data_IF_334349092578
#
_entry.id   IF_334349092578
#
_cell.length_a   1.000
_cell.length_b   1.000
_cell.length_c   1.000
_cell.angle_alpha   90.00
_cell.angle_beta   90.00
_cell.angle_gamma   90.00
#
_symmetry.space_group_name_H-M   'P 1'
#
loop_
_entity.id
_entity.type
_entity.pdbx_description
1 polymer ?
#
# COMPACT_ATOMS: atom_id res chain seq x y z
N UNK A 1 30.82 -15.49 -19.76
CA UNK A 1 30.32 -13.88 -19.23
C UNK A 1 29.37 -13.81 -19.73
N UNK A 2 27.96 -13.04 -18.92
CA UNK A 2 26.39 -12.74 -19.25
C UNK A 2 27.12 -11.46 -20.45
N UNK A 3 26.97 -11.11 -21.10
CA UNK A 3 26.97 -9.72 -21.65
C UNK A 3 26.24 -8.67 -21.48
N UNK A 4 25.21 -9.20 -20.55
CA UNK A 4 24.61 -8.10 -20.08
C UNK A 4 25.05 -7.13 -18.41
N UNK A 5 25.75 -8.09 -17.99
CA UNK A 5 27.02 -8.09 -16.77
C UNK A 5 27.82 -7.16 -17.04
N UNK A 6 28.95 -7.18 -18.25
CA UNK A 6 29.96 -6.55 -18.64
C UNK A 6 29.77 -4.93 -19.03
N UNK A 7 29.81 -4.51 -18.22
CA UNK A 7 29.67 -2.41 -18.59
C UNK A 7 29.89 -1.82 -17.74
N UNK A 8 30.62 -0.56 -18.07
CA UNK A 8 30.73 0.55 -16.92
C UNK A 8 29.89 1.46 -16.42
N UNK A 9 28.41 2.08 -17.45
CA UNK A 9 27.97 2.89 -17.28
C UNK A 9 26.84 2.55 -17.40
N UNK A 10 25.72 2.63 -16.54
CA UNK A 10 24.08 2.31 -16.70
C UNK A 10 23.55 3.31 -16.92
N UNK A 11 23.15 3.50 -18.06
CA UNK A 11 21.97 4.60 -18.03
C UNK A 11 20.59 4.46 -18.05
N UNK A 12 19.84 5.02 -17.02
CA UNK A 12 18.48 5.07 -16.48
C UNK A 12 17.49 6.10 -17.49
N UNK A 13 16.33 5.99 -17.95
CA UNK A 13 15.07 7.18 -17.90
C UNK A 13 14.61 7.21 -16.65
N UNK A 14 14.49 8.57 -16.24
CA UNK A 14 13.68 8.89 -15.14
C UNK A 14 12.48 9.30 -15.50
N UNK A 15 11.33 8.51 -15.01
CA UNK A 15 9.49 8.48 -15.41
C UNK A 15 9.40 9.23 -14.00
N UNK A 16 7.72 9.38 -14.15
CA UNK A 16 6.96 9.85 -13.26
C UNK A 16 7.31 8.09 -11.34
N UNK A 17 7.65 7.43 -12.12
CA UNK A 17 7.55 6.17 -11.07
C UNK A 17 8.96 5.64 -11.15
N UNK A 18 9.98 5.91 -10.35
CA UNK A 18 11.36 6.16 -10.07
C UNK A 18 11.51 4.11 -9.47
N UNK A 19 10.67 3.71 -8.86
CA UNK A 19 10.47 2.34 -9.21
C UNK A 19 11.70 1.28 -9.91
N UNK A 20 10.81 1.23 -10.84
CA UNK A 20 11.37 0.45 -12.01
C UNK A 20 13.16 0.51 -12.15
N UNK A 21 13.71 1.72 -12.20
CA UNK A 21 14.87 2.52 -12.10
C UNK A 21 15.93 1.86 -11.10
N UNK A 22 15.28 1.80 -9.76
CA UNK A 22 15.95 1.32 -8.63
C UNK A 22 16.45 0.19 -8.57
N UNK A 23 14.99 -0.79 -8.82
CA UNK A 23 15.61 -2.27 -9.38
C UNK A 23 16.07 -2.66 -10.36
N UNK A 24 16.46 -2.27 -11.36
CA UNK A 24 17.32 -2.33 -12.39
C UNK A 24 18.50 -1.74 -11.76
N UNK A 25 19.03 -0.88 -11.38
CA UNK A 25 20.36 -0.26 -10.81
C UNK A 25 20.43 -1.20 -9.70
N UNK A 26 19.56 -1.94 -8.71
CA UNK A 26 19.90 -2.47 -7.23
C UNK A 26 20.35 -3.99 -8.51
N UNK A 27 19.60 -4.52 -9.09
CA UNK A 27 20.19 -5.86 -10.07
C UNK A 27 21.42 -5.68 -10.42
N UNK A 28 21.50 -4.26 -11.28
CA UNK A 28 23.19 -4.45 -11.71
C UNK A 28 24.18 -4.37 -10.82
N UNK A 29 24.07 -3.23 -9.41
CA UNK A 29 25.29 -3.36 -8.73
C UNK A 29 24.86 -4.35 -7.86
N UNK A 30 24.42 -5.57 -7.39
CA UNK A 30 24.80 -6.89 -7.21
C UNK A 30 25.50 -7.64 -8.33
N UNK A 31 25.29 -7.90 -9.89
CA UNK A 31 25.58 -8.35 -10.26
C UNK A 31 26.89 -8.21 -11.41
N UNK A 32 26.89 -6.60 -11.44
CA UNK A 32 28.20 -6.38 -12.44
C UNK A 32 29.17 -5.35 -11.50
N UNK A 33 30.34 -6.09 -11.45
CA UNK A 33 31.16 -5.46 -11.07
C UNK A 33 32.30 -4.71 -11.30
N UNK A 34 32.25 -4.32 -12.45
CA UNK A 34 32.21 -3.24 -13.46
C UNK A 34 31.52 -1.92 -13.96
N UNK A 35 30.38 -1.90 -13.18
CA UNK A 35 29.60 -0.34 -13.03
C UNK A 35 30.29 0.35 -12.17
N UNK A 36 30.68 1.79 -12.68
CA UNK A 36 31.49 2.64 -12.40
C UNK A 36 30.53 3.87 -12.01
N UNK A 37 29.39 3.88 -12.75
CA UNK A 37 28.59 5.24 -12.98
C UNK A 37 26.99 4.91 -14.09
N UNK A 38 26.32 6.03 -12.61
CA UNK A 38 24.99 5.24 -12.96
C UNK A 38 24.55 6.93 -13.53
N UNK A 39 23.67 6.89 -15.17
CA UNK A 39 23.79 8.15 -15.66
C UNK A 39 22.33 7.94 -15.77
N UNK A 40 21.12 8.95 -15.04
CA UNK A 40 19.80 9.12 -14.58
C UNK A 40 19.66 11.00 -15.80
N UNK A 41 19.02 10.15 -16.67
CA UNK A 41 17.82 10.98 -17.78
C UNK A 41 16.80 11.64 -17.01
N UNK A 42 16.32 12.62 -16.95
CA UNK A 42 15.41 13.15 -16.23
C UNK A 42 14.92 14.26 -16.84
N UNK A 43 13.25 14.50 -16.73
CA UNK A 43 12.95 15.80 -17.54
C UNK A 43 12.77 16.81 -16.50
N UNK A 44 12.98 17.73 -17.20
CA UNK A 44 13.12 19.28 -16.41
C UNK A 44 11.66 19.97 -16.28
N UNK A 45 11.58 20.50 -15.28
CA UNK A 45 9.86 21.50 -15.21
C UNK A 45 9.86 22.51 -16.18
N UNK A 46 8.68 22.37 -17.27
CA UNK A 46 8.70 23.35 -17.63
C UNK A 46 6.53 23.85 -17.68
N UNK A 47 6.73 24.48 -16.74
CA UNK A 47 5.16 24.68 -16.73
C UNK A 47 4.39 24.90 -17.86
N UNK A 48 3.05 23.78 -17.10
CA UNK A 48 1.79 23.71 -18.81
C UNK A 48 2.36 22.79 -19.98
N UNK A 49 3.89 22.37 -19.81
CA UNK A 49 3.69 21.98 -21.04
C UNK A 49 4.51 20.52 -20.43
N UNK A 50 5.27 20.29 -19.55
CA UNK A 50 6.05 18.76 -19.27
C UNK A 50 5.98 18.69 -17.43
N UNK A 51 6.02 17.85 -16.73
CA UNK A 51 6.61 17.62 -15.58
C UNK A 51 7.84 17.45 -15.70
N UNK A 52 8.56 17.78 -14.51
CA UNK A 52 9.99 17.59 -14.14
C UNK A 52 10.07 16.09 -12.89
N UNK A 53 10.98 15.30 -13.89
CA UNK A 53 11.67 14.26 -13.09
C UNK A 53 12.58 14.29 -12.21
N UNK A 54 13.00 15.42 -11.80
CA UNK A 54 14.67 15.87 -11.06
C UNK A 54 14.56 15.47 -9.76
N UNK A 55 13.40 15.48 -9.04
CA UNK A 55 13.16 15.17 -7.36
C UNK A 55 13.07 13.45 -7.41
N UNK A 56 12.42 12.62 -8.49
CA UNK A 56 13.18 11.29 -9.21
C UNK A 56 14.32 10.44 -8.93
N UNK A 57 14.88 11.50 -9.55
CA UNK A 57 16.59 11.33 -9.85
C UNK A 57 17.30 11.54 -9.03
N UNK A 58 16.87 12.55 -7.92
CA UNK A 58 18.03 12.55 -6.56
C UNK A 58 17.18 11.69 -6.09
N UNK A 59 16.19 11.17 -5.54
CA UNK A 59 15.76 10.47 -4.36
C UNK A 59 16.22 9.02 -5.17
N UNK A 60 16.23 8.19 -6.03
CA UNK A 60 17.26 7.07 -6.75
C UNK A 60 18.25 7.00 -6.17
N UNK A 61 19.54 8.22 -6.47
CA UNK A 61 20.49 8.73 -6.39
C UNK A 61 20.63 8.68 -4.48
N UNK A 62 20.20 8.58 -3.44
CA UNK A 62 19.68 9.07 -2.17
C UNK A 62 20.15 7.68 -1.85
N UNK A 63 18.54 6.64 -2.17
CA UNK A 63 18.47 5.21 -2.22
C UNK A 63 19.40 4.76 -2.38
N UNK A 64 20.17 4.60 -3.17
CA UNK A 64 21.22 3.56 -3.46
C UNK A 64 22.53 4.01 -3.34
N UNK A 65 22.63 5.27 -2.98
CA UNK A 65 23.60 5.88 -2.19
C UNK A 65 23.69 4.86 -0.48
N UNK A 66 22.55 5.28 0.01
CA UNK A 66 22.74 4.84 1.72
C UNK A 66 22.89 3.00 1.29
N UNK A 67 22.37 2.50 0.81
CA UNK A 67 22.21 0.91 0.50
C UNK A 67 23.59 0.62 0.07
N UNK A 68 24.34 1.00 -1.08
CA UNK A 68 25.93 0.89 -1.49
C UNK A 68 27.04 1.53 -1.39
N UNK A 69 27.10 2.83 -0.49
CA UNK A 69 28.18 3.58 -0.08
C UNK A 69 29.42 2.84 -0.06
N UNK A 70 28.90 2.07 1.16
CA UNK A 70 29.66 1.54 2.20
C UNK A 70 30.56 0.34 1.60
N UNK A 71 30.14 -0.14 0.02
CA UNK A 71 30.49 -1.47 -0.79
C UNK A 71 31.12 -0.76 -1.98
N UNK A 72 30.64 0.33 -2.25
CA UNK A 72 31.17 0.96 -3.74
C UNK A 72 30.97 2.43 -3.33
N UNK A 73 32.09 3.13 -2.84
CA UNK A 73 32.57 3.89 -2.52
C UNK A 73 33.01 4.76 -3.68
N UNK A 74 33.11 3.87 -5.12
CA UNK A 74 34.37 4.72 -6.20
C UNK A 74 32.58 5.00 -7.03
N UNK A 75 31.57 4.39 -6.68
CA UNK A 75 30.07 4.82 -7.57
C UNK A 75 30.23 6.11 -7.91
N UNK A 76 29.39 6.85 -9.28
CA UNK A 76 29.50 7.73 -9.74
C UNK A 76 28.10 8.11 -10.39
N UNK A 77 27.26 9.30 -9.66
CA UNK A 77 26.10 9.50 -10.47
C UNK A 77 26.33 10.67 -11.55
N UNK A 78 25.52 11.02 -12.22
CA UNK A 78 25.59 11.76 -13.50
C UNK A 78 23.70 11.93 -13.76
N UNK A 79 23.49 12.80 -13.23
CA UNK A 79 22.33 13.46 -13.41
C UNK A 79 22.08 14.81 -14.95
N UNK A 80 21.54 14.32 -15.77
CA UNK A 80 21.35 14.58 -17.14
C UNK A 80 20.09 14.86 -17.64
N UNK A 81 19.68 16.42 -17.66
CA UNK A 81 18.67 17.33 -17.71
C UNK A 81 18.19 17.26 -19.30
N UNK A 82 16.90 16.99 -19.22
CA UNK A 82 16.25 16.95 -20.75
C UNK A 82 15.28 18.06 -20.57
N UNK A 83 15.58 19.53 -21.45
CA UNK A 83 14.59 20.47 -21.25
C UNK A 83 13.75 20.55 -21.55
N UNK A 84 13.24 19.85 -23.06
CA UNK A 84 12.03 19.06 -23.90
C UNK A 84 12.01 18.08 -24.43
N UNK A 85 10.97 17.22 -23.79
CA UNK A 85 10.86 16.10 -23.59
C UNK A 85 9.97 15.70 -25.00
N UNK A 86 9.12 16.96 -25.29
CA UNK A 86 8.44 16.74 -27.03
C UNK A 86 9.33 16.99 -28.16
N UNK A 87 10.78 17.32 -27.79
CA UNK A 87 11.49 17.87 -29.17
C UNK A 87 12.62 16.91 -29.45
N UNK A 88 12.08 16.01 -30.17
CA UNK A 88 13.96 15.06 -30.14
C UNK A 88 15.38 15.42 -30.84
N UNK A 89 14.85 16.78 -30.97
CA UNK A 89 15.73 17.53 -31.67
C UNK A 89 16.68 17.91 -30.38
N UNK A 90 16.31 18.35 -29.58
CA UNK A 90 16.74 18.98 -28.26
C UNK A 90 17.04 17.75 -27.41
N UNK A 91 16.40 16.79 -27.26
CA UNK A 91 16.58 15.39 -26.37
C UNK A 91 17.99 15.36 -27.26
N UNK A 92 18.45 14.65 -28.23
CA UNK A 92 19.38 14.12 -28.93
C UNK A 92 20.70 14.78 -28.97
N UNK A 93 20.48 17.04 -28.76
CA UNK A 93 21.40 17.73 -28.43
C UNK A 93 22.22 17.69 -27.28
N UNK A 94 21.17 17.35 -25.82
CA UNK A 94 21.40 17.38 -24.40
C UNK A 94 21.98 16.26 -24.45
N UNK A 95 22.14 15.44 -24.96
CA UNK A 95 22.39 13.64 -24.61
C UNK A 95 24.01 13.89 -25.43
N UNK A 96 23.68 14.22 -26.55
CA UNK A 96 25.37 14.53 -27.20
C UNK A 96 25.94 15.65 -26.28
N UNK A 97 25.61 16.87 -25.75
CA UNK A 97 26.23 17.54 -25.02
C UNK A 97 26.89 16.77 -23.57
N UNK A 98 26.01 16.32 -22.96
CA UNK A 98 25.94 15.63 -21.44
C UNK A 98 27.12 14.40 -21.58
N UNK A 99 26.94 13.59 -22.69
CA UNK A 99 27.75 11.93 -22.99
C UNK A 99 28.81 12.26 -23.89
N UNK A 100 29.25 13.40 -24.12
CA UNK A 100 30.64 13.34 -25.11
C UNK A 100 31.63 12.47 -24.11
N UNK A 101 32.15 11.39 -24.65
CA UNK A 101 33.65 11.05 -24.50
C UNK A 101 34.61 11.50 -23.79
N UNK A 102 34.69 11.31 -22.71
CA UNK A 102 35.81 11.82 -21.48
C UNK A 102 36.75 10.73 -22.93
N UNK A 103 37.71 11.74 -23.33
CA UNK A 103 38.89 10.87 -24.57
C UNK A 103 39.54 9.85 -23.51
N UNK A 104 38.39 8.34 -24.08
CA UNK A 104 39.07 7.47 -23.38
C UNK A 104 38.27 6.41 -23.63
N UNK A 105 38.45 5.78 -24.81
CA UNK A 105 37.78 4.63 -25.55
C UNK A 105 38.28 3.36 -24.84
N UNK A 106 37.15 3.63 -23.46
CA UNK A 106 36.84 1.89 -22.87
C UNK A 106 35.81 1.95 -22.05
N UNK A 107 34.71 3.09 -22.27
CA UNK A 107 33.28 2.94 -21.35
C UNK A 107 32.61 2.09 -22.16
N UNK A 108 31.62 1.31 -21.47
CA UNK A 108 30.86 0.43 -22.20
C UNK A 108 29.22 0.30 -21.10
N UNK A 109 28.71 0.79 -21.99
CA UNK A 109 26.96 1.26 -21.91
C UNK A 109 26.20 0.22 -21.49
N UNK A 110 25.25 0.53 -21.01
CA UNK A 110 23.75 -0.28 -20.58
C UNK A 110 22.55 0.71 -20.47
N UNK A 111 21.85 0.52 -21.10
CA UNK A 111 20.64 1.43 -21.49
C UNK A 111 19.27 0.32 -20.99
N UNK A 112 18.99 0.99 -19.56
CA UNK A 112 17.34 0.51 -19.21
C UNK A 112 16.00 1.55 -19.91
N UNK A 113 15.59 0.98 -20.96
CA UNK A 113 14.28 2.57 -21.56
C UNK A 113 13.21 2.12 -20.98
N UNK A 114 12.85 1.52 -19.63
CA UNK A 114 11.71 0.92 -19.02
C UNK A 114 11.01 2.51 -18.73
N UNK A 115 11.58 3.50 -18.55
CA UNK A 115 11.11 4.82 -17.73
C UNK A 115 11.29 5.93 -18.86
N UNK A 116 11.50 7.35 -17.83
CA UNK A 116 11.09 7.91 -19.33
C UNK A 116 9.58 8.08 -19.74
N UNK A 117 9.81 9.74 -20.82
CA UNK A 117 8.73 9.40 -21.82
C UNK A 117 8.94 8.43 -23.15
N UNK A 118 7.80 8.46 -23.65
CA UNK A 118 8.05 7.40 -24.89
C UNK A 118 8.90 8.33 -25.97
N UNK A 119 8.67 9.49 -26.08
CA UNK A 119 9.76 10.21 -26.93
C UNK A 119 11.41 10.41 -26.42
N UNK A 120 11.36 10.30 -24.94
CA UNK A 120 12.73 9.84 -24.34
C UNK A 120 13.53 8.87 -24.69
N UNK A 121 12.60 7.84 -24.63
CA UNK A 121 13.08 6.26 -24.85
C UNK A 121 13.54 6.25 -26.35
N UNK A 122 12.87 6.72 -26.84
CA UNK A 122 12.97 6.36 -28.75
C UNK A 122 14.12 6.85 -28.75
N UNK A 123 14.18 8.52 -28.35
CA UNK A 123 15.39 9.27 -28.92
C UNK A 123 16.43 8.55 -28.16
N UNK A 124 16.51 8.42 -26.85
CA UNK A 124 17.76 7.70 -26.02
C UNK A 124 18.48 6.49 -27.18
N UNK A 125 17.47 5.71 -27.12
CA UNK A 125 17.61 4.38 -27.78
C UNK A 125 18.67 4.75 -29.09
N UNK A 126 17.60 5.75 -29.87
CA UNK A 126 18.50 5.69 -31.50
C UNK A 126 19.99 6.73 -30.92
N UNK A 127 20.30 7.93 -30.04
CA UNK A 127 21.20 7.77 -30.06
C UNK A 127 22.55 6.78 -29.46
N UNK A 128 22.08 6.37 -28.55
CA UNK A 128 22.66 4.83 -28.01
C UNK A 128 23.37 4.18 -29.13
N UNK A 129 22.24 3.82 -30.17
CA UNK A 129 22.66 3.13 -31.12
C UNK A 129 23.51 3.15 -32.10
N UNK A 130 22.98 4.70 -32.56
CA UNK A 130 24.02 5.20 -33.80
C UNK A 130 25.56 5.46 -33.51
N UNK A 131 25.61 6.17 -31.98
CA UNK A 131 27.12 6.44 -31.06
C UNK A 131 27.66 5.33 -31.25
N UNK A 132 27.01 4.32 -30.23
CA UNK A 132 27.70 3.35 -29.03
C UNK A 132 27.00 1.63 -29.80
N UNK A 133 27.10 1.42 -30.69
CA UNK A 133 26.31 0.16 -30.92
C UNK A 133 27.01 -1.25 -30.47
N UNK A 134 28.18 -1.07 -30.58
CA UNK A 134 29.19 -1.80 -30.34
C UNK A 134 29.56 -2.01 -28.82
N UNK A 135 29.35 -0.79 -28.18
CA UNK A 135 29.82 -0.18 -26.58
C UNK A 135 28.65 -0.31 -25.78
N UNK A 136 27.09 -1.20 -26.40
CA UNK A 136 25.96 -0.56 -25.69
C UNK A 136 24.88 -1.71 -26.07
N UNK A 137 24.56 -2.09 -24.37
CA UNK A 137 23.63 -3.31 -24.11
C UNK A 137 22.43 -2.61 -23.88
N UNK A 138 21.39 -2.97 -24.30
CA UNK A 138 19.82 -2.61 -24.04
C UNK A 138 19.08 -3.42 -23.53
N UNK A 139 18.39 -2.57 -22.39
CA UNK A 139 16.96 -3.90 -21.94
C UNK A 139 15.66 -3.03 -21.86
N UNK A 140 14.58 -3.42 -21.04
CA UNK A 140 13.54 -3.19 -20.42
C UNK A 140 13.41 -4.09 -19.03
N UNK A 141 12.16 -3.44 -18.09
CA UNK A 141 12.33 -4.54 -16.92
C UNK A 141 10.59 -4.44 -17.68
N UNK A 142 9.80 -5.58 -17.88
CA UNK A 142 8.51 -6.11 -18.02
C UNK A 142 7.91 -6.38 -16.31
N UNK A 143 7.04 -5.34 -16.90
CA UNK A 143 6.01 -5.48 -15.55
C UNK A 143 5.29 -6.43 -14.96
N UNK A 144 5.00 -7.21 -16.58
CA UNK A 144 4.22 -8.48 -16.91
C UNK A 144 4.29 -9.61 -15.87
N UNK A 145 6.20 -9.92 -16.14
CA UNK A 145 6.35 -10.63 -15.22
C UNK A 145 7.39 -10.64 -14.93
N UNK A 146 7.95 -9.30 -14.50
CA UNK A 146 8.95 -9.13 -13.40
C UNK A 146 10.20 -9.26 -13.81
N UNK A 147 11.17 -9.37 -15.11
CA UNK A 147 11.58 -9.75 -16.02
C UNK A 147 12.80 -8.86 -16.43
N UNK A 148 13.53 -8.88 -16.33
CA UNK A 148 14.55 -7.98 -17.08
C UNK A 148 14.92 -8.16 -18.39
N UNK A 149 14.64 -8.06 -19.70
CA UNK A 149 14.46 -8.63 -21.17
C UNK A 149 15.55 -7.64 -21.90
N UNK A 150 16.10 -8.20 -22.62
CA UNK A 150 17.26 -7.70 -23.30
C UNK A 150 16.93 -7.54 -24.66
N UNK A 151 17.19 -7.08 -26.17
CA UNK A 151 16.95 -7.05 -27.25
C UNK A 151 17.82 -7.71 -27.92
N UNK A 152 19.11 -8.08 -27.39
CA UNK A 152 19.94 -9.20 -28.20
C UNK A 152 19.45 -10.70 -27.94
N UNK A 153 18.87 -11.29 -26.81
CA UNK A 153 18.81 -12.33 -26.27
C UNK A 153 17.05 -12.83 -26.52
N UNK A 154 16.65 -14.12 -27.16
CA UNK A 154 15.45 -14.27 -27.41
C UNK A 154 15.12 -14.47 -25.55
N UNK A 155 15.87 -15.07 -24.46
CA UNK A 155 15.67 -15.42 -23.81
C UNK A 155 15.94 -14.44 -22.33
N UNK A 156 14.80 -14.01 -21.58
CA UNK A 156 15.04 -12.46 -20.32
C UNK A 156 17.04 -12.92 -19.81
N UNK A 157 17.18 -11.64 -19.60
CA UNK A 157 18.53 -11.39 -18.45
C UNK A 157 18.26 -12.35 -17.47
N UNK A 158 17.10 -12.12 -16.77
CA UNK A 158 16.44 -12.39 -15.25
C UNK A 158 15.20 -13.41 -15.56
N UNK A 159 15.39 -14.07 -14.42
CA UNK A 159 14.07 -14.34 -13.89
C UNK A 159 13.13 -13.67 -12.96
N UNK A 160 11.98 -13.76 -12.55
CA UNK A 160 11.55 -12.79 -11.71
C UNK A 160 11.86 -12.24 -10.70
N UNK A 161 12.18 -10.61 -10.77
CA UNK A 161 13.08 -10.06 -9.79
C UNK A 161 12.27 -10.10 -8.55
N UNK A 162 11.02 -9.93 -8.23
CA UNK A 162 10.61 -10.28 -6.49
C UNK A 162 11.32 -11.04 -5.92
N UNK A 163 11.50 -11.88 -6.51
CA UNK A 163 12.09 -12.86 -5.54
C UNK A 163 13.88 -12.60 -5.35
N UNK A 164 14.34 -11.70 -5.64
CA UNK A 164 15.50 -11.76 -6.01
C UNK A 164 15.90 -9.88 -5.45
N UNK A 165 15.35 -9.25 -5.81
CA UNK A 165 15.20 -8.09 -5.21
C UNK A 165 13.90 -7.03 -4.54
N UNK A 166 14.32 -6.80 -3.07
CA UNK A 166 13.60 -6.47 -2.07
C UNK A 166 13.68 -4.79 -1.73
N UNK A 167 13.29 -4.25 -1.42
CA UNK A 167 12.99 -2.84 -0.63
C UNK A 167 12.42 -2.41 0.49
N UNK A 168 12.62 -1.85 1.60
CA UNK A 168 11.81 -1.70 2.50
C UNK A 168 11.17 -0.89 2.26
N UNK A 169 9.65 -0.61 3.33
CA UNK A 169 8.80 0.32 3.19
C UNK A 169 9.44 2.19 2.64
N UNK A 170 10.89 2.15 4.09
CA UNK A 170 11.18 3.59 4.34
C UNK A 170 12.19 4.01 2.70
N UNK A 171 12.81 2.84 2.28
CA UNK A 171 13.10 3.01 0.74
C UNK A 171 12.48 3.66 -0.22
N UNK A 172 10.98 2.76 0.08
CA UNK A 172 10.28 2.64 -0.76
C UNK A 172 9.38 4.37 -1.01
N UNK A 173 9.12 4.57 0.26
CA UNK A 173 8.70 6.08 0.69
C UNK A 173 9.33 7.16 0.11
N UNK A 174 11.04 6.85 0.53
CA UNK A 174 11.89 8.01 0.35
C UNK A 174 12.65 7.96 -1.48
N UNK A 175 12.00 6.77 -1.95
CA UNK A 175 12.33 6.88 -3.83
C UNK A 175 11.05 8.25 -4.22
N UNK A 176 9.93 7.98 -3.52
CA UNK A 176 8.60 8.66 -4.10
C UNK A 176 8.22 9.96 -3.30
N UNK A 177 9.50 10.14 -2.50
CA UNK A 177 9.42 11.59 -2.04
C UNK A 177 8.31 11.50 -0.85
N UNK A 178 7.72 10.27 -0.33
CA UNK A 178 7.27 10.25 1.06
C UNK A 178 7.77 10.09 2.12
N UNK A 179 7.00 10.18 3.80
CA UNK A 179 7.88 9.70 4.56
C UNK A 179 6.68 9.14 5.80
N UNK A 180 7.38 8.25 6.85
CA UNK A 180 6.40 7.77 7.73
C UNK A 180 5.88 9.07 8.88
N UNK A 181 5.19 9.08 9.17
CA UNK A 181 4.50 9.95 9.88
C UNK A 181 4.69 10.09 11.40
N UNK A 182 4.60 8.49 11.63
CA UNK A 182 4.33 7.61 12.74
C UNK A 182 3.36 6.59 13.07
N UNK A 183 3.70 5.34 13.68
CA UNK A 183 2.19 4.83 13.36
C UNK A 183 1.33 4.93 14.72
N UNK A 184 -0.23 5.03 14.46
CA UNK A 184 -1.14 4.98 15.64
C UNK A 184 -0.99 3.38 15.80
N UNK A 185 -0.95 2.90 16.96
CA UNK A 185 -1.48 1.09 17.25
C UNK A 185 -2.57 1.27 17.17
N UNK A 186 -3.06 0.35 16.28
CA UNK A 186 -4.80 0.03 16.84
C UNK A 186 -5.01 -1.02 17.72
N UNK A 187 -5.65 -0.51 18.68
CA UNK A 187 -5.98 -1.16 19.80
C UNK A 187 -5.80 -2.88 19.48
N UNK A 188 -4.93 -3.44 20.19
CA UNK A 188 -4.81 -4.73 19.46
C UNK A 188 -5.81 -5.42 20.88
N UNK A 189 -6.82 -6.42 20.74
CA UNK A 189 -7.91 -7.10 21.80
C UNK A 189 -7.92 -8.36 21.11
N UNK A 190 -6.98 -9.28 21.16
CA UNK A 190 -6.43 -10.32 20.32
C UNK A 190 -7.56 -11.89 20.92
N UNK A 191 -7.96 -11.95 22.30
CA UNK A 191 -9.24 -12.47 22.38
C UNK A 191 -10.55 -12.35 21.49
N UNK A 192 -10.44 -10.51 21.52
CA UNK A 192 -11.90 -10.00 20.86
C UNK A 192 -11.72 -10.13 19.00
N UNK A 193 -10.34 -10.38 18.93
CA UNK A 193 -10.17 -10.61 17.06
C UNK A 193 -10.46 -11.93 16.87
N UNK A 194 -10.32 -12.93 17.76
CA UNK A 194 -10.34 -14.64 18.17
C UNK A 194 -12.65 -14.83 17.80
N UNK A 195 -12.87 -13.89 18.97
CA UNK A 195 -14.56 -14.04 19.21
C UNK A 195 -14.86 -13.32 17.43
N UNK A 196 -14.31 -12.51 17.05
CA UNK A 196 -15.02 -11.81 15.70
C UNK A 196 -14.50 -12.93 14.30
N UNK A 197 -13.27 -13.70 14.81
CA UNK A 197 -13.02 -14.98 13.54
C UNK A 197 -14.12 -15.83 13.84
N UNK A 198 -14.41 -16.35 15.28
CA UNK A 198 -15.79 -17.43 15.50
C UNK A 198 -16.87 -17.07 14.68
N UNK A 199 -17.41 -15.60 15.11
CA UNK A 199 -18.84 -15.23 14.33
C UNK A 199 -18.87 -14.70 12.88
N UNK A 200 -17.32 -14.57 12.82
CA UNK A 200 -17.44 -14.61 10.86
C UNK A 200 -17.63 -15.96 10.41
N UNK A 201 -16.41 -17.45 11.01
CA UNK A 201 -16.93 -18.53 10.68
C UNK A 201 -18.55 -19.27 10.83
N UNK A 202 -19.12 -18.53 11.57
CA UNK A 202 -20.47 -19.48 12.26
C UNK A 202 -21.51 -18.13 11.40
N UNK A 203 -20.90 -17.43 10.35
CA UNK A 203 -22.20 -16.70 9.26
C UNK A 203 -22.75 -15.68 10.02
N UNK A 204 -22.41 -15.15 11.07
CA UNK A 204 -22.69 -14.23 12.26
C UNK A 204 -22.73 -12.65 11.95
N UNK A 205 -21.70 -12.44 11.52
CA UNK A 205 -21.23 -11.15 11.40
C UNK A 205 -22.41 -9.85 10.96
N UNK A 206 -23.32 -10.75 9.86
CA UNK A 206 -24.52 -9.65 9.68
C UNK A 206 -25.26 -9.16 11.09
N UNK A 207 -25.41 -9.98 11.93
CA UNK A 207 -25.83 -9.77 13.30
C UNK A 207 -24.81 -8.70 14.36
N UNK A 208 -23.45 -9.01 14.34
CA UNK A 208 -22.63 -7.45 14.74
C UNK A 208 -22.57 -6.37 13.72
N UNK A 209 -23.05 -6.13 12.02
CA UNK A 209 -22.74 -5.23 11.91
C UNK A 209 -24.31 -4.38 11.81
N UNK A 210 -25.41 -5.50 12.20
CA UNK A 210 -27.08 -5.14 12.69
C UNK A 210 -27.26 -4.23 13.71
N UNK A 211 -26.46 -5.05 14.79
CA UNK A 211 -26.42 -4.51 16.05
C UNK A 211 -25.47 -3.29 16.41
N UNK A 212 -24.28 -3.12 15.35
CA UNK A 212 -23.38 -2.21 15.55
C UNK A 212 -23.91 -0.93 15.07
N UNK A 213 -24.84 -0.93 13.89
CA UNK A 213 -25.92 0.00 13.41
C UNK A 213 -27.06 0.63 14.00
N UNK A 214 -27.76 -0.17 14.90
CA UNK A 214 -29.03 0.07 15.70
C UNK A 214 -28.85 0.34 17.05
N UNK A 215 -27.60 0.03 17.73
CA UNK A 215 -27.22 -0.13 19.21
C UNK A 215 -26.38 0.53 19.56
N UNK A 216 -24.90 0.40 19.26
CA UNK A 216 -23.85 1.29 19.14
C UNK A 216 -23.66 2.89 18.41
N UNK A 217 -24.49 2.47 17.21
CA UNK A 217 -23.97 4.14 16.62
C UNK A 217 -25.54 5.44 17.33
N UNK A 218 -26.77 4.39 17.23
CA UNK A 218 -27.46 5.21 18.02
C UNK A 218 -27.31 5.56 19.49
N UNK A 219 -26.28 4.71 20.15
CA UNK A 219 -26.20 5.27 21.94
C UNK A 219 -24.56 6.14 21.94
N UNK A 220 -23.99 5.90 21.16
CA UNK A 220 -22.75 7.24 21.01
C UNK A 220 -22.47 7.66 19.72
N UNK A 221 -23.55 8.12 18.80
CA UNK A 221 -23.42 9.01 17.63
C UNK A 221 -24.60 9.97 17.59
N UNK A 222 -24.55 11.24 17.52
CA UNK A 222 -25.81 12.01 16.62
C UNK A 222 -25.24 12.35 14.96
N UNK A 223 -26.31 11.26 14.03
CA UNK A 223 -25.54 11.25 12.96
C UNK A 223 -24.40 10.85 12.74
N UNK A 224 -23.44 11.89 12.30
CA UNK A 224 -22.02 11.56 12.52
C UNK A 224 -20.99 12.14 13.19
N UNK A 225 -21.66 12.41 14.21
CA UNK A 225 -20.91 13.22 15.18
C UNK A 225 -20.90 12.18 16.51
N UNK A 226 -19.78 11.98 16.99
CA UNK A 226 -19.46 10.94 18.26
C UNK A 226 -19.57 11.52 19.49
N UNK A 227 -19.87 10.49 20.35
CA UNK A 227 -20.09 11.31 21.82
C UNK A 227 -18.59 11.67 22.46
N UNK A 228 -18.00 12.68 22.23
CA UNK A 228 -16.25 12.58 22.97
C UNK A 228 -16.55 12.61 24.29
N UNK A 229 -17.51 13.07 24.80
CA UNK A 229 -17.61 13.72 26.34
C UNK A 229 -19.22 13.26 26.96
N UNK A 230 -18.68 12.74 28.53
CA UNK A 230 -19.90 11.27 29.03
C UNK A 230 -21.40 12.81 29.16
N UNK A 231 -21.36 13.85 28.96
CA UNK A 231 -22.44 14.81 29.00
C UNK A 231 -22.99 14.64 27.56
N UNK A 232 -22.19 14.75 26.54
CA UNK A 232 -22.77 13.80 24.68
C UNK A 232 -23.31 12.87 25.44
N UNK A 233 -23.31 11.92 25.55
CA UNK A 233 -23.50 11.05 25.99
C UNK A 233 -24.79 10.61 26.69
N UNK A 234 -24.58 11.31 27.59
CA UNK A 234 -25.90 11.76 28.21
C UNK A 234 -27.25 12.39 27.62
N UNK A 235 -26.48 13.28 27.02
CA UNK A 235 -27.35 14.35 25.80
C UNK A 235 -27.80 13.16 24.90
N UNK A 236 -27.36 12.75 24.29
CA UNK A 236 -27.40 11.61 23.00
C UNK A 236 -28.76 10.62 23.50
N UNK A 237 -28.82 10.16 24.79
CA UNK A 237 -29.53 8.91 25.06
C UNK A 237 -30.58 9.38 26.04
N UNK A 238 -30.82 10.59 26.06
CA UNK A 238 -31.73 11.50 27.01
C UNK A 238 -31.61 10.79 28.80
N UNK A 239 -30.31 10.74 29.32
CA UNK A 239 -30.59 10.13 30.05
C UNK A 239 -30.12 11.06 31.44
N UNK A 240 -31.56 11.51 32.33
CA UNK A 240 -31.32 12.06 33.29
C UNK A 240 -31.76 11.67 34.62
N UNK A 241 -32.29 10.72 34.75
CA UNK A 241 -32.34 10.05 36.46
C UNK A 241 -32.06 8.71 36.38
N UNK A 242 -31.82 8.12 37.27
CA UNK A 242 -31.41 6.77 37.75
C UNK A 242 -32.59 5.71 36.94
N UNK A 243 -34.14 5.87 36.82
CA UNK A 243 -35.14 5.34 36.04
C UNK A 243 -34.54 5.30 34.57
N UNK A 244 -34.24 6.36 34.24
CA UNK A 244 -33.72 6.17 32.60
C UNK A 244 -32.38 5.61 32.67
N UNK A 245 -31.63 5.72 33.24
CA UNK A 245 -29.86 4.54 33.23
C UNK A 245 -30.46 3.27 33.23
N UNK A 246 -31.87 2.38 34.36
CA UNK A 246 -32.15 1.48 34.30
C UNK A 246 -32.67 0.82 32.81
N UNK A 247 -33.89 1.92 32.25
CA UNK A 247 -34.23 1.83 30.98
C UNK A 247 -33.52 1.57 29.76
N UNK A 248 -32.12 2.59 29.50
CA UNK A 248 -31.14 2.25 28.67
C UNK A 248 -30.24 1.00 28.84
N UNK A 249 -29.86 0.39 30.28
CA UNK A 249 -29.57 -0.89 30.35
C UNK A 249 -30.34 -2.21 30.21
N UNK A 250 -31.78 -1.71 30.34
CA UNK A 250 -33.08 -3.06 30.00
C UNK A 250 -32.58 -2.70 28.28
N UNK A 251 -32.94 -1.26 27.82
CA UNK A 251 -32.84 -1.66 26.06
C UNK A 251 -31.81 -2.19 25.79
N UNK A 252 -30.38 -1.83 25.86
CA UNK A 252 -29.16 -2.77 25.27
C UNK A 252 -28.99 -4.19 25.61
N UNK A 253 -29.82 -4.44 27.18
CA UNK A 253 -29.73 -5.98 26.79
C UNK A 253 -30.93 -6.57 25.99
N UNK A 254 -32.30 -6.19 25.72
CA UNK A 254 -32.96 -6.59 24.90
C UNK A 254 -32.45 -6.58 22.95
N UNK A 255 -31.36 -5.60 22.84
CA UNK A 255 -30.94 -5.40 21.63
C UNK A 255 -29.80 -6.21 21.30
N UNK A 256 -29.16 -6.54 22.76
CA UNK A 256 -27.86 -7.27 22.17
C UNK A 256 -27.59 -8.67 22.40
N UNK A 257 -27.77 -9.36 21.23
CA UNK A 257 -27.44 -10.94 21.19
C UNK A 257 -26.35 -11.23 21.93
N UNK A 258 -26.38 -12.94 22.19
CA UNK A 258 -25.47 -13.51 23.67
C UNK A 258 -24.09 -13.73 22.62
N UNK A 259 -23.85 -13.61 21.52
CA UNK A 259 -22.37 -13.85 21.06
C UNK A 259 -21.61 -12.25 21.14
N UNK A 260 -22.45 -11.36 20.82
CA UNK A 260 -21.96 -9.99 20.32
C UNK A 260 -22.05 -10.08 22.16
N UNK A 261 -22.59 -10.11 23.14
CA UNK A 261 -22.12 -10.00 24.22
C UNK A 261 -21.40 -10.49 25.36
N UNK A 262 -20.98 -11.94 24.42
CA UNK A 262 -19.75 -12.87 24.57
C UNK A 262 -18.52 -12.33 24.31
N UNK A 263 -18.74 -11.46 22.74
CA UNK A 263 -17.89 -10.90 21.98
C UNK A 263 -17.26 -9.16 23.16
N UNK A 264 -18.31 -8.61 23.73
CA UNK A 264 -18.09 -7.67 24.28
C UNK A 264 -17.17 -7.83 25.71
N UNK A 265 -17.41 -9.25 26.39
CA UNK A 265 -16.67 -9.51 27.22
C UNK A 265 -15.18 -9.63 27.50
N UNK A 266 -14.97 -9.84 25.78
CA UNK A 266 -13.77 -10.17 25.51
C UNK A 266 -13.10 -8.83 25.38
N UNK A 267 -13.19 -7.72 25.59
CA UNK A 267 -12.73 -6.54 25.96
C UNK A 267 -12.02 -6.12 27.23
N UNK A 268 -10.98 -5.73 27.54
CA UNK A 268 -10.28 -5.35 28.69
C UNK A 268 -10.91 -4.13 29.77
N UNK A 269 -11.37 -4.71 30.87
CA UNK A 269 -12.01 -4.16 31.62
C UNK A 269 -12.43 -2.50 31.31
N UNK A 270 -11.22 -1.85 31.30
CA UNK A 270 -10.52 -0.65 31.38
C UNK A 270 -10.90 0.41 29.66
N UNK A 271 -11.13 -0.76 28.63
CA UNK A 271 -11.28 -0.31 27.86
C UNK A 271 -13.19 -0.69 27.20
N UNK A 272 -13.52 -2.15 28.28
CA UNK A 272 -14.94 -2.48 27.66
C UNK A 272 -15.85 -1.65 27.99
N UNK A 273 -17.07 -1.38 27.17
CA UNK A 273 -18.20 -0.30 27.64
C UNK A 273 -19.40 -1.14 28.23
N UNK A 274 -18.98 -2.19 28.72
CA UNK A 274 -19.65 -3.64 29.82
C UNK A 274 -19.30 -2.35 31.33
N UNK A 275 -20.06 -2.99 32.30
CA UNK A 275 -19.80 -2.59 33.59
C UNK A 275 -19.50 -4.36 34.66
N UNK A 276 -19.08 -4.41 35.53
CA UNK A 276 -19.07 -5.41 36.73
C UNK A 276 -19.41 -6.53 36.34
N UNK A 277 -20.83 -6.24 36.20
CA UNK A 277 -22.15 -6.88 36.36
C UNK A 277 -22.43 -7.45 34.59
N UNK A 278 -21.56 -6.82 33.49
CA UNK A 278 -21.86 -7.66 32.10
C UNK A 278 -22.73 -6.51 31.76
N UNK A 279 -23.31 -5.47 31.90
CA UNK A 279 -24.54 -4.47 31.36
C UNK A 279 -23.90 -3.14 30.63
N UNK A 280 -24.15 -2.77 29.74
CA UNK A 280 -23.55 -1.39 29.57
C UNK A 280 -23.27 -0.25 30.28
N UNK A 281 -22.10 -0.25 30.42
CA UNK A 281 -21.48 0.96 31.27
C UNK A 281 -22.22 2.51 31.07
N UNK A 282 -22.70 3.00 31.98
CA UNK A 282 -23.16 3.96 32.21
C UNK A 282 -22.57 5.24 32.69
N UNK A 283 -21.64 6.16 32.24
CA UNK A 283 -20.88 6.85 33.50
C UNK A 283 -21.53 7.76 34.45
N UNK A 284 -21.32 7.66 35.54
CA UNK A 284 -21.73 8.51 37.14
C UNK A 284 -21.10 9.99 36.74
N UNK A 285 -21.91 10.43 37.47
CA UNK A 285 -21.71 12.27 37.82
C UNK A 285 -20.79 12.17 38.18
N UNK A 286 -20.04 11.32 39.01
CA UNK A 286 -18.78 11.61 39.45
C UNK A 286 -17.69 11.01 39.09
N UNK A 287 -18.21 10.32 37.66
CA UNK A 287 -16.75 9.87 36.77
C UNK A 287 -15.93 11.33 36.10
N UNK A 288 -14.83 10.59 35.92
CA UNK A 288 -13.87 11.90 35.25
C UNK A 288 -14.28 11.58 33.33
N UNK A 289 -14.47 12.48 32.97
CA UNK A 289 -14.26 12.42 31.32
C UNK A 289 -12.89 11.16 31.24
N UNK A 290 -12.21 11.77 31.59
CA UNK A 290 -11.03 10.51 31.06
C UNK A 290 -11.19 9.04 30.93
N UNK A 291 -12.05 8.43 32.03
CA UNK A 291 -12.61 7.00 32.43
C UNK A 291 -13.52 7.17 31.32
N UNK A 292 -14.26 8.02 30.48
CA UNK A 292 -15.40 7.86 29.69
C UNK A 292 -14.65 7.25 28.05
N UNK A 293 -13.93 8.60 27.93
CA UNK A 293 -12.92 8.24 26.97
C UNK A 293 -12.71 7.29 26.45
N UNK A 294 -11.24 6.45 27.79
CA UNK A 294 -10.70 5.39 27.72
C UNK A 294 -11.88 3.93 27.28
N UNK A 295 -12.77 4.41 27.67
CA UNK A 295 -13.70 3.13 27.17
C UNK A 295 -15.13 3.46 25.82
N UNK A 296 -15.19 4.79 25.76
CA UNK A 296 -15.51 5.17 24.24
C UNK A 296 -15.07 5.26 23.40
N UNK A 297 -13.41 5.01 23.37
CA UNK A 297 -12.51 4.85 22.68
C UNK A 297 -12.42 3.60 22.20
N UNK A 298 -13.03 2.34 22.68
CA UNK A 298 -13.04 1.00 21.84
C UNK A 298 -13.65 0.99 21.06
N UNK A 299 -15.36 1.50 21.06
CA UNK A 299 -16.17 2.19 20.18
C UNK A 299 -15.71 2.68 19.02
N UNK A 300 -15.71 3.57 19.13
CA UNK A 300 -14.78 5.01 17.92
C UNK A 300 -13.55 4.08 17.45
N UNK A 301 -12.79 3.39 18.05
CA UNK A 301 -11.27 3.04 17.21
C UNK A 301 -11.29 1.67 17.20
N UNK A 302 -12.42 0.72 17.40
CA UNK A 302 -12.38 -0.37 17.72
C UNK A 302 -13.44 -1.22 16.98
N UNK A 303 -14.69 -1.00 17.66
CA UNK A 303 -15.96 -2.06 17.55
C UNK A 303 -16.57 -1.08 16.33
N UNK A 304 -16.35 -0.25 16.04
CA UNK A 304 -17.34 0.73 14.79
C UNK A 304 -16.46 0.28 13.11
N UNK A 305 -14.84 -0.42 13.53
CA UNK A 305 -14.71 -0.66 12.49
C UNK A 305 -12.50 -1.19 12.50
N UNK A 306 -12.20 -0.70 13.29
CA UNK A 306 -10.67 -1.05 13.22
C UNK A 306 -10.49 -2.47 13.40
N UNK A 307 -11.64 -3.74 13.93
CA UNK A 307 -11.19 -4.70 14.01
C UNK A 307 -10.84 -5.49 13.18
N UNK A 308 -11.54 -4.75 11.93
CA UNK A 308 -11.83 -5.39 10.87
C UNK A 308 -9.78 -5.67 10.12
N UNK A 309 -9.45 -4.36 10.09
CA UNK A 309 -8.09 -4.48 9.95
C UNK A 309 -7.13 -5.06 10.55
N UNK A 310 -7.53 -5.28 12.18
CA UNK A 310 -6.34 -6.02 12.73
C UNK A 310 -6.91 -7.61 12.43
N UNK A 311 -7.85 -7.42 12.39
CA UNK A 311 -8.80 -9.08 11.91
C UNK A 311 -7.99 -9.87 10.59
N UNK A 312 -7.89 -8.59 9.40
CA UNK A 312 -7.52 -9.08 7.85
C UNK A 312 -5.63 -9.35 8.62
N UNK A 313 -5.04 -8.08 8.92
CA UNK A 313 -3.69 -8.49 9.41
C UNK A 313 -3.16 -9.75 9.92
N UNK A 314 -3.92 -10.34 11.05
CA UNK A 314 -3.70 -11.08 12.07
C UNK A 314 -3.99 -12.17 10.84
N UNK A 315 -4.64 -12.89 10.06
CA UNK A 315 -5.57 -13.90 9.40
C UNK A 315 -4.13 -13.78 8.09
N UNK A 316 -3.45 -12.68 7.22
CA UNK A 316 -2.69 -12.75 6.54
C UNK A 316 -1.50 -13.13 7.23
N UNK A 317 -0.94 -12.54 8.38
CA UNK A 317 0.17 -12.91 9.10
C UNK A 317 0.23 -14.70 9.28
N UNK A 318 -0.80 -15.00 9.90
CA UNK A 318 -1.01 -16.37 10.17
C UNK A 318 -0.11 -17.18 8.79
N UNK A 319 -1.71 -16.97 7.88
CA UNK A 319 -1.47 -17.64 6.50
C UNK A 319 -0.12 -17.99 6.18
N UNK A 320 0.61 -16.54 5.96
CA UNK A 320 1.88 -16.52 5.55
C UNK A 320 2.85 -17.19 6.19
N UNK A 321 2.75 -17.37 7.39
CA UNK A 321 3.69 -18.48 8.27
C UNK A 321 3.48 -19.56 8.00
N UNK A 322 2.15 -20.28 8.03
CA UNK A 322 1.38 -20.97 7.41
C UNK A 322 2.13 -22.06 5.94
N UNK A 323 2.29 -21.17 5.01
CA UNK A 323 2.72 -21.15 4.06
C UNK A 323 4.38 -21.07 3.85
N UNK A 324 5.21 -22.49 3.58
CA UNK A 324 6.38 -22.75 3.52
C UNK A 324 7.04 -21.73 2.62
N UNK A 325 6.91 -21.46 1.87
CA UNK A 325 7.49 -20.48 0.53
C UNK A 325 7.57 -19.27 1.18
N UNK A 326 5.86 -18.95 1.18
CA UNK A 326 5.98 -17.42 1.88
C UNK A 326 6.63 -16.97 3.62
N UNK A 327 6.73 -18.12 4.08
CA UNK A 327 7.45 -18.12 5.02
C UNK A 327 8.97 -17.70 4.93
N UNK A 328 9.77 -18.32 4.21
CA UNK A 328 10.91 -18.06 4.04
C UNK A 328 11.46 -17.11 3.09
N UNK A 329 10.79 -16.52 2.20
CA UNK A 329 10.59 -14.87 1.83
C UNK A 329 10.42 -13.87 3.12
N UNK A 330 9.71 -14.11 3.73
CA UNK A 330 9.42 -13.47 4.67
C UNK A 330 10.22 -13.31 5.78
N UNK A 331 10.96 -14.37 6.02
CA UNK A 331 12.71 -14.84 6.64
C UNK A 331 13.85 -13.83 5.96
N UNK A 332 13.26 -13.83 4.96
CA UNK A 332 14.79 -13.07 3.69
C UNK A 332 14.78 -11.56 3.89
N UNK A 333 13.28 -11.03 3.90
CA UNK A 333 13.01 -9.87 3.53
C UNK A 333 12.60 -9.59 2.69
N UNK A 334 12.43 -10.49 1.88
CA UNK A 334 11.58 -10.53 0.47
C UNK A 334 10.20 -10.26 0.58
N UNK A 335 9.53 -10.27 1.32
CA UNK A 335 8.05 -10.08 2.05
C UNK A 335 7.95 -9.48 3.38
N UNK A 336 7.29 -8.58 2.89
CA UNK A 336 7.17 -7.37 4.50
C UNK A 336 5.66 -6.94 4.50
N UNK A 337 5.33 -7.39 5.40
CA UNK A 337 3.62 -6.83 6.05
C UNK A 337 3.56 -5.84 7.02
N UNK A 338 2.69 -4.89 7.13
CA UNK A 338 2.68 -3.62 7.96
C UNK A 338 1.22 -3.49 7.96
N UNK A 339 0.74 -2.89 9.39
CA UNK A 339 -0.49 -2.68 9.51
C UNK A 339 -0.55 -0.56 9.72
N UNK A 340 -1.60 -0.06 9.73
CA UNK A 340 -1.83 1.06 10.04
C UNK A 340 -0.84 2.30 9.82
N UNK A 341 -0.65 2.29 8.17
CA UNK A 341 0.76 2.64 7.91
C UNK A 341 0.43 4.13 7.61
N UNK A 342 0.76 5.39 8.38
CA UNK A 342 0.65 6.70 7.98
C UNK A 342 1.63 7.21 7.10
N UNK A 343 1.32 7.75 6.45
CA UNK A 343 2.38 8.17 5.14
C UNK A 343 2.29 9.77 4.48
N UNK A 344 3.24 10.58 4.79
CA UNK A 344 3.08 12.07 4.10
C UNK A 344 4.00 12.14 3.22
N UNK A 345 3.78 13.32 2.42
CA UNK A 345 4.83 14.00 1.25
C UNK A 345 5.64 14.47 1.94
N UNK A 346 6.91 14.58 2.04
CA UNK A 346 7.86 15.05 2.44
C UNK A 346 8.03 16.85 1.87
N UNK A 347 8.25 17.77 3.18
CA UNK A 347 8.28 19.48 2.85
C UNK A 347 7.01 19.67 2.31
N UNK A 348 5.87 19.49 3.08
CA UNK A 348 4.18 19.83 2.47
C UNK A 348 4.09 19.70 4.16
N UNK A 349 2.90 20.58 4.55
CA UNK A 349 2.02 20.63 5.25
C UNK A 349 0.53 19.97 4.63
N UNK A 350 0.19 19.30 3.82
CA UNK A 350 -0.93 18.25 3.22
C UNK A 350 -0.84 17.10 4.22
N UNK A 351 -1.84 16.87 4.60
CA UNK A 351 -2.28 15.79 5.28
C UNK A 351 -1.85 14.51 4.90
N UNK A 352 -1.32 13.70 5.76
CA UNK A 352 -0.65 12.40 4.82
C UNK A 352 -2.22 11.33 4.66
N UNK A 353 -2.03 10.23 4.42
CA UNK A 353 -3.02 9.22 4.07
C UNK A 353 -2.77 8.34 5.32
N UNK A 354 -3.30 7.53 5.45
CA UNK A 354 -3.38 6.30 6.12
C UNK A 354 -3.49 5.17 4.87
N UNK A 355 -2.78 3.92 5.49
CA UNK A 355 -2.85 2.62 4.22
C UNK A 355 -3.23 1.30 5.70
N UNK A 356 -4.52 0.83 5.95
CA UNK A 356 -4.67 0.24 6.49
C UNK A 356 -4.42 -1.28 6.31
N UNK A 357 -3.45 -2.13 5.67
CA UNK A 357 -2.47 -3.06 5.88
C UNK A 357 -1.84 -2.90 4.17
N UNK A 358 -0.83 -3.00 4.58
CA UNK A 358 0.69 -2.95 3.38
C UNK A 358 1.20 -3.91 2.98
N UNK A 359 1.34 -4.81 1.91
CA UNK A 359 2.45 -5.63 1.97
C UNK A 359 3.39 -5.19 0.73
N UNK A 360 4.75 -6.04 0.90
CA UNK A 360 6.04 -6.06 -0.34
C UNK A 360 6.64 -7.36 -0.99
N UNK A 361 5.58 -7.37 -2.00
CA UNK A 361 6.44 -8.91 -2.34
C UNK A 361 7.71 -8.58 -3.40
N UNK A 362 9.09 -8.87 -2.55
CA UNK A 362 10.09 -7.92 -3.53
C UNK A 362 10.35 -6.90 -3.32
N UNK A 363 9.61 -6.21 -4.46
CA UNK A 363 9.67 -5.24 -4.80
C UNK A 363 7.82 -4.63 -5.09
N UNK A 364 6.78 -5.34 -5.28
CA UNK A 364 5.62 -5.15 -6.05
C UNK A 364 5.16 -4.53 -4.26
N UNK A 365 4.16 -3.64 -4.49
CA UNK A 365 3.60 -2.93 -3.56
C UNK A 365 1.89 -3.79 -3.51
N UNK A 366 1.77 -4.14 -2.39
CA UNK A 366 0.20 -4.27 -2.55
C UNK A 366 -0.58 -3.37 -1.05
N UNK A 367 -1.61 -2.56 -1.62
CA UNK A 367 -2.22 -2.20 -0.42
C UNK A 367 -3.75 -2.15 -0.04
N UNK A 368 -3.97 -1.98 1.14
CA UNK A 368 -5.00 -2.79 1.06
C UNK A 368 -5.54 -1.80 2.15
N UNK A 369 -7.38 -1.64 1.90
CA UNK A 369 -8.21 -0.91 2.46
C UNK A 369 -9.39 -1.59 3.01
N UNK A 370 -9.57 -1.34 4.38
CA UNK A 370 -11.08 -2.36 5.08
C UNK A 370 -12.24 -0.86 5.23
N UNK A 371 -13.53 -1.60 5.24
CA UNK A 371 -14.52 -0.96 5.22
C UNK A 371 -15.75 -1.75 6.18
N UNK A 372 -16.20 -1.56 7.27
CA UNK A 372 -17.47 -2.10 7.67
C UNK A 372 -18.81 -1.36 7.11
N UNK A 373 -18.44 -0.61 5.91
CA UNK A 373 -19.56 -0.23 5.29
C UNK A 373 -20.49 -1.09 4.87
N UNK A 374 -21.67 -0.71 4.31
CA UNK A 374 -22.19 -1.70 3.59
C UNK A 374 -22.88 -1.01 2.31
N UNK A 375 -23.02 0.25 2.26
CA UNK A 375 -23.66 1.05 1.35
C UNK A 375 -21.98 1.57 -0.10
N UNK A 376 -22.73 1.33 -0.77
CA UNK A 376 -21.61 1.57 -2.60
C UNK A 376 -20.93 2.84 -1.84
N UNK A 377 -21.84 3.69 -1.77
CA UNK A 377 -20.88 4.89 -2.04
C UNK A 377 -19.38 5.42 -1.29
N UNK A 378 -19.65 4.71 0.66
CA UNK A 378 -18.31 5.14 1.30
C UNK A 378 -17.20 4.00 0.45
N UNK A 379 -17.96 2.60 -0.16
CA UNK A 379 -16.93 1.33 -0.37
C UNK A 379 -16.53 2.15 -2.09
N UNK A 380 -16.82 2.50 -2.43
CA UNK A 380 -16.06 3.44 -4.03
C UNK A 380 -15.04 4.29 -3.70
N UNK A 381 -15.49 5.28 -2.50
CA UNK A 381 -14.57 6.15 -2.33
C UNK A 381 -12.98 5.36 -1.70
N UNK A 382 -13.40 4.89 -0.94
CA UNK A 382 -12.36 3.62 0.08
C UNK A 382 -11.41 2.95 -1.33
N UNK A 383 -12.17 2.36 -2.37
CA UNK A 383 -11.70 1.96 -3.55
C UNK A 383 -10.94 2.75 -4.32
N UNK A 384 -11.33 3.67 -4.98
CA UNK A 384 -11.16 4.83 -5.72
C UNK A 384 -9.74 5.20 -4.84
N UNK A 385 -9.67 5.94 -3.20
CA UNK A 385 -8.97 6.15 -2.35
C UNK A 385 -7.20 5.11 -2.72
N UNK A 386 -7.60 3.79 -2.67
CA UNK A 386 -6.36 2.40 -2.30
C UNK A 386 -5.88 2.03 -3.73
N UNK A 387 -6.74 2.20 -4.97
CA UNK A 387 -6.32 2.57 -6.23
C UNK A 387 -5.28 3.55 -6.32
N UNK A 388 -5.20 4.51 -6.30
CA UNK A 388 -5.01 6.07 -6.34
C UNK A 388 -3.33 5.56 -5.56
N UNK A 389 -3.91 5.42 -4.11
CA UNK A 389 -2.47 5.70 -3.37
C UNK A 389 -1.37 5.12 -3.41
N UNK A 390 -1.89 3.77 -4.08
CA UNK A 390 -0.62 2.06 -3.96
C UNK A 390 -0.15 2.82 -5.42
N UNK A 391 -0.98 3.22 -6.34
CA UNK A 391 -0.43 3.12 -7.61
C UNK A 391 0.57 4.68 -7.76
N UNK A 392 0.42 5.28 -6.43
CA UNK A 392 1.56 6.49 -6.56
C UNK A 392 2.83 6.04 -5.47
N UNK A 393 2.49 5.10 -5.11
CA UNK A 393 3.94 4.27 -4.74
C UNK A 393 4.52 3.27 -5.29
N UNK A 394 3.27 2.47 -6.35
CA UNK A 394 4.15 1.33 -6.82
C UNK A 394 4.21 1.02 -8.38
N UNK A 395 3.13 2.60 -8.94
CA UNK A 395 3.32 3.04 -10.25
C UNK A 395 2.15 1.44 -10.53
N UNK A 396 2.45 0.98 -12.22
CA UNK A 396 1.32 0.85 -12.60
C UNK A 396 0.89 -0.81 -12.01
N UNK A 397 2.22 -1.57 -11.56
CA UNK A 397 2.51 -2.80 -11.63
C UNK A 397 1.62 -3.17 -9.95
N UNK A 398 1.51 -1.45 -8.77
CA UNK A 398 0.85 -1.76 -7.90
C UNK A 398 -0.22 -2.73 -7.50
N UNK A 399 -0.68 -3.67 -6.51
CA UNK A 399 -1.67 -4.08 -6.70
C UNK A 399 -2.80 -3.30 -5.60
N UNK A 400 -3.89 -3.59 -5.42
CA UNK A 400 -4.80 -3.17 -4.11
C UNK A 400 -6.01 -3.57 -4.15
N UNK A 401 -6.41 -3.80 -2.83
CA UNK A 401 -7.20 -4.46 -2.05
C UNK A 401 -8.62 -4.06 -1.53
N UNK A 402 -9.66 -4.07 -1.83
CA UNK A 402 -10.66 -3.54 -1.09
C UNK A 402 -11.20 -4.58 -0.22
N UNK A 403 -11.59 -4.68 0.91
CA UNK A 403 -11.81 -5.51 2.03
C UNK A 403 -13.37 -4.43 2.44
N UNK A 404 -14.62 -4.92 2.40
CA UNK A 404 -15.87 -4.24 2.58
C UNK A 404 -16.56 -5.82 3.32
N UNK A 405 -17.57 -5.23 4.33
CA UNK A 405 -18.84 -5.32 4.32
C UNK A 405 -20.00 -5.39 3.22
N UNK A 406 -20.04 -5.66 2.11
CA UNK A 406 -20.86 -5.35 0.94
C UNK A 406 -21.53 -6.85 1.28
N UNK A 407 -23.05 -6.87 0.82
CA UNK A 407 -23.43 -8.29 0.37
C UNK A 407 -23.98 -8.44 -1.18
N UNK A 408 -23.78 -9.30 -1.68
CA UNK A 408 -24.86 -9.13 -2.41
C UNK A 408 -26.15 -8.86 -2.91
N UNK A 409 -27.03 -8.38 -3.59
CA UNK A 409 -28.40 -7.83 -3.17
C UNK A 409 -29.07 -7.89 -4.83
N UNK A 410 -29.70 -8.37 -4.71
CA UNK A 410 -30.76 -8.54 -5.99
C UNK A 410 -30.94 -7.23 -6.71
N UNK A 411 -30.88 -6.01 -6.56
CA UNK A 411 -30.30 -5.02 -7.02
C UNK A 411 -29.29 -4.52 -7.72
N UNK A 412 -28.30 -5.47 -7.07
CA UNK A 412 -26.58 -5.15 -7.29
C UNK A 412 -26.08 -6.05 -6.94
N UNK A 413 -25.09 -7.23 -7.95
CA UNK A 413 -24.29 -7.72 -7.23
C UNK A 413 -22.41 -7.39 -7.35
N UNK A 414 -21.48 -8.05 -6.35
CA UNK A 414 -20.53 -7.16 -6.24
C UNK A 414 -19.27 -7.30 -7.62
N UNK A 415 -20.17 -8.27 -8.57
CA UNK A 415 -19.26 -8.06 -10.02
C UNK A 415 -20.05 -6.86 -10.22
N UNK A 416 -21.00 -6.06 -10.29
CA UNK A 416 -21.50 -4.69 -11.07
C UNK A 416 -20.68 -3.86 -10.07
N UNK A 417 -21.05 -3.93 -8.63
CA UNK A 417 -19.96 -2.89 -7.86
C UNK A 417 -18.01 -3.04 -8.69
N UNK A 418 -17.63 -4.01 -9.09
CA UNK A 418 -15.98 -4.19 -9.35
C UNK A 418 -15.91 -3.28 -10.61
N UNK A 419 -17.33 -3.89 -11.47
CA UNK A 419 -17.04 -3.23 -13.04
C UNK A 419 -17.10 -1.94 -13.01
N UNK A 420 -18.21 -1.08 -12.05
CA UNK A 420 -18.66 0.34 -11.99
C UNK A 420 -16.88 0.94 -11.65
N UNK A 421 -15.95 0.32 -10.00
CA UNK A 421 -14.90 1.06 -10.17
C UNK A 421 -13.85 0.57 -11.19
N UNK A 422 -13.74 0.32 -11.73
CA UNK A 422 -12.82 -0.72 -13.01
C UNK A 422 -12.97 0.58 -14.35
N UNK A 423 -14.30 0.47 -14.32
CA UNK A 423 -14.83 1.35 -15.87
C UNK A 423 -14.12 3.26 -14.97
N UNK A 424 -14.72 3.46 -13.95
CA UNK A 424 -14.06 5.08 -13.21
C UNK A 424 -12.45 4.96 -13.35
N UNK A 425 -11.99 3.95 -12.84
CA UNK A 425 -10.13 4.00 -12.16
C UNK A 425 -9.19 4.04 -13.63
N UNK A 426 -10.13 3.22 -14.80
CA UNK A 426 -8.96 2.73 -15.56
C UNK A 426 -8.14 1.62 -15.04
N UNK A 427 -8.32 1.08 -14.10
CA UNK A 427 -7.48 0.36 -13.68
C UNK A 427 -7.52 -1.37 -14.20
N UNK A 428 -6.32 -2.43 -15.04
CA UNK A 428 -6.75 -3.06 -15.28
C UNK A 428 -7.08 -4.17 -14.53
N UNK A 429 -7.52 -5.17 -14.62
CA UNK A 429 -8.85 -6.78 -14.05
C UNK A 429 -7.52 -7.36 -12.59
N UNK A 430 -6.42 -6.66 -13.02
CA UNK A 430 -5.21 -7.75 -12.03
C UNK A 430 -4.81 -6.95 -11.27
N UNK A 431 -4.58 -5.80 -11.15
CA UNK A 431 -4.44 -4.53 -10.28
C UNK A 431 -5.12 -4.40 -9.02
N UNK A 432 -6.41 -4.63 -9.06
CA UNK A 432 -7.25 -4.38 -8.03
C UNK A 432 -8.40 -5.82 -8.28
N UNK A 433 -8.73 -6.00 -6.85
CA UNK A 433 -9.91 -6.96 -5.85
C UNK A 433 -10.33 -5.71 -4.99
N UNK A 434 -11.71 -6.38 -4.78
CA UNK A 434 -13.07 -6.33 -3.73
C UNK A 434 -13.57 -7.61 -3.40
N UNK A 435 -13.00 -7.91 -2.05
CA UNK A 435 -13.55 -8.78 -1.19
C UNK A 435 -15.07 -8.23 -0.22
N UNK A 436 -15.82 -8.91 -0.15
CA UNK A 436 -17.67 -8.70 0.35
C UNK A 436 -17.44 -9.44 1.50
N UNK A 437 -18.63 -9.62 2.02
CA UNK A 437 -18.58 -10.08 3.56
C UNK A 437 -18.63 -11.34 3.65
N UNK A 438 -18.96 -12.03 2.02
CA UNK A 438 -19.22 -13.77 2.28
C UNK A 438 -17.25 -14.49 1.98
N UNK A 439 -16.51 -13.40 1.51
CA UNK A 439 -15.01 -13.55 1.70
C UNK A 439 -14.43 -13.45 2.61
N UNK A 440 -14.80 -12.98 4.05
CA UNK A 440 -13.77 -12.85 5.21
C UNK A 440 -13.76 -13.81 5.85
N UNK A 441 -14.34 -14.95 5.60
CA UNK A 441 -13.49 -16.60 6.35
C UNK A 441 -12.60 -16.55 6.01
N UNK A 442 -11.65 -16.94 7.19
CA UNK A 442 -10.01 -16.60 6.85
C UNK A 442 -9.44 -17.71 5.60
N UNK A 443 -10.48 -19.20 5.40
CA UNK A 443 -9.87 -19.85 4.32
C UNK A 443 -10.27 -18.93 2.99
N UNK A 444 -11.50 -18.79 2.64
CA UNK A 444 -11.78 -17.89 1.57
C UNK A 444 -11.07 -16.44 1.24
N UNK A 445 -10.62 -15.67 2.19
CA UNK A 445 -9.97 -14.29 2.45
C UNK A 445 -8.79 -14.41 1.52
N UNK A 446 -8.00 -15.74 2.48
CA UNK A 446 -6.38 -15.95 2.07
C UNK A 446 -6.81 -16.70 0.49
N UNK A 447 -7.32 -17.80 0.30
CA UNK A 447 -7.10 -18.61 -1.21
C UNK A 447 -7.50 -17.40 -2.60
N UNK A 448 -8.46 -15.90 -2.32
CA UNK A 448 -8.21 -14.79 -2.98
C UNK A 448 -7.23 -14.02 -2.83
N UNK A 449 -6.73 -13.66 -1.80
CA UNK A 449 -5.61 -12.18 -1.75
C UNK A 449 -4.16 -13.35 -2.10
N UNK A 450 -3.85 -14.65 -1.69
CA UNK A 450 -2.85 -15.10 -2.59
C UNK A 450 -2.89 -15.53 -3.95
N UNK A 451 -3.98 -15.50 -4.71
CA UNK A 451 -4.52 -15.49 -6.12
C UNK A 451 -4.41 -14.39 -6.28
N UNK A 452 -4.46 -13.34 -5.91
CA UNK A 452 -4.86 -11.61 -6.71
C UNK A 452 -2.58 -11.07 -6.40
N UNK A 453 -1.94 -11.70 -5.04
CA UNK A 453 -1.28 -11.12 -4.92
C UNK A 453 0.10 -11.92 -6.04
N UNK A 454 0.43 -13.20 -5.90
CA UNK A 454 0.79 -14.27 -6.30
C UNK A 454 0.88 -14.96 -7.44
N UNK A 455 -0.28 -14.80 -7.69
CA UNK A 455 -1.21 -15.76 -9.09
C UNK A 455 -1.75 -17.42 -8.50
N UNK A 456 -1.83 -18.46 -9.63
CA UNK A 456 -1.35 -19.50 -9.09
C UNK A 456 -0.60 -20.18 -9.34
N UNK A 457 0.66 -19.65 -9.43
CA UNK A 457 2.00 -20.29 -10.13
C UNK A 457 3.07 -19.90 -9.01
N UNK A 458 2.96 -19.93 -7.28
CA UNK A 458 4.37 -19.77 -6.78
C UNK A 458 4.45 -21.32 -6.05
#
# INVERSE_FOLDING_TARGET
MDIFTDFTDLVLLVGTNPLPNYVVAKYFLKHNKKLKRILLVYSEEVKNRQAGTKEFAENITSVIKKEFLSNRPDLQFKHIPISDVGSASTILKELQRNIKSEGSSSNTFHLNYTGGTKSMAVQTYKYFLENFAQQCTFSYLDGRDFKLKGDESPNCITEDLRYEISISFENLFELHGYEKKGGQNNPSYPETIKKFEEIIRLGKLNEYLCWKKNTIREFFYKGNKFAETKKQFWTYNNICSDEDVKRFKENFREKTPEIILELLKTIPKENSILDENGDIWVPAESAINKDYKDRANSVKNFLDGKWLEVYLYNVLCKKIKEDEKLSELYKKGQLIIDNNYEIKKKNTEKKGFEIDVILLNGYQICGISCTTASDDSPCKNKGFEIIHRTRQMGGEEAKSILITCLEDKESRSMEDFYEDLKDTSGSSTHEFMVLGLEDLTPERLWDKVYKHIWGIDL
#
